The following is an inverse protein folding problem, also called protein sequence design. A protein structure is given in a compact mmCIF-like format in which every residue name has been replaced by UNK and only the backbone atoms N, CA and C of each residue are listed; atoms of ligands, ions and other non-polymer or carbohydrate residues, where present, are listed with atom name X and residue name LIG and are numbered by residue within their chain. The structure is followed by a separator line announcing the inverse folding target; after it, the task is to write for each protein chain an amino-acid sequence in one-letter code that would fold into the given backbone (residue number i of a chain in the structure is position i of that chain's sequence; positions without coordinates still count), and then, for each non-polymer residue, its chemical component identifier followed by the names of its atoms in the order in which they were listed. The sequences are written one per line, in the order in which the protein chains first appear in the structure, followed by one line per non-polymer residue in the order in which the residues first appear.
data_IF_597090386401
#
_entry.id   IF_597090386401
#
_cell.length_a   1.000
_cell.length_b   1.000
_cell.length_c   1.000
_cell.angle_alpha   90.00
_cell.angle_beta   90.00
_cell.angle_gamma   90.00
#
_symmetry.space_group_name_H-M   'P 1'
#
loop_
_entity.id
_entity.type
_entity.pdbx_description
1 polymer ?
#
# COMPACT_ATOMS: atom_id res chain seq x y z
N UNK A 1 -23.27 12.97 7.13
CA UNK A 1 -24.20 11.59 6.77
C UNK A 1 -23.05 11.09 5.66
N UNK A 2 -23.82 9.52 5.91
CA UNK A 2 -23.32 8.44 4.80
C UNK A 2 -24.06 8.90 3.32
N UNK A 3 -23.14 8.19 1.79
CA UNK A 3 -23.88 8.62 0.53
C UNK A 3 -25.07 7.64 0.60
N UNK A 4 -25.35 6.55 1.31
CA UNK A 4 -26.91 6.08 1.18
C UNK A 4 -27.83 6.65 1.88
N UNK A 5 -27.54 7.24 3.17
CA UNK A 5 -28.26 8.07 3.77
C UNK A 5 -28.89 9.33 3.39
N UNK A 6 -27.59 10.16 2.44
CA UNK A 6 -28.27 11.18 1.76
C UNK A 6 -29.77 10.58 0.34
N UNK A 7 -29.11 9.12 -0.28
CA UNK A 7 -29.48 8.83 -1.26
C UNK A 7 -31.47 7.97 -0.77
N UNK A 8 -31.14 7.52 0.29
CA UNK A 8 -32.71 7.31 0.89
C UNK A 8 -33.77 8.66 1.19
N UNK A 9 -32.55 9.65 2.18
CA UNK A 9 -33.21 10.65 1.78
C UNK A 9 -34.16 11.72 0.69
N UNK A 10 -33.17 11.10 -0.11
CA UNK A 10 -33.50 12.51 -1.40
C UNK A 10 -34.69 11.15 -2.20
N UNK A 11 -34.73 10.26 -2.12
CA UNK A 11 -35.83 9.38 -2.84
C UNK A 11 -36.81 8.60 -1.91
N UNK A 12 -36.98 8.95 -0.50
CA UNK A 12 -37.92 8.55 -0.09
C UNK A 12 -38.27 9.24 1.11
N UNK A 13 -39.93 9.71 1.60
CA UNK A 13 -40.35 11.12 2.60
C UNK A 13 -39.99 9.96 3.98
N UNK A 14 -39.73 11.24 4.64
CA UNK A 14 -39.47 10.73 6.40
C UNK A 14 -40.33 10.03 7.06
N UNK A 15 -41.70 9.97 6.26
CA UNK A 15 -42.70 9.10 6.98
C UNK A 15 -42.75 7.41 6.34
N UNK A 16 -42.05 7.31 5.23
CA UNK A 16 -41.74 6.57 4.58
C UNK A 16 -40.91 5.42 4.70
N UNK A 17 -39.36 6.22 5.73
CA UNK A 17 -38.04 5.49 5.80
C UNK A 17 -38.16 4.12 6.32
N UNK A 18 -39.17 3.71 7.20
CA UNK A 18 -39.35 2.80 8.02
C UNK A 18 -39.56 1.33 6.79
N UNK A 19 -40.11 1.95 5.66
CA UNK A 19 -40.40 0.84 4.48
C UNK A 19 -38.70 0.99 3.66
N UNK A 20 -38.02 1.64 3.44
CA UNK A 20 -36.93 1.89 3.17
C UNK A 20 -35.90 0.29 3.36
N UNK A 21 -35.15 -0.64 1.72
CA UNK A 21 -34.33 -1.36 2.58
C UNK A 21 -33.68 -1.68 4.33
N UNK A 22 -32.97 -2.20 4.63
CA UNK A 22 -32.03 -1.45 5.48
C UNK A 22 -30.92 -1.64 5.08
N UNK A 23 -30.06 -0.29 5.42
CA UNK A 23 -28.98 0.23 4.96
C UNK A 23 -27.84 -0.90 4.81
N UNK A 24 -27.26 -1.90 5.54
CA UNK A 24 -26.69 -3.10 5.35
C UNK A 24 -27.14 -3.46 4.06
N UNK A 25 -27.99 -3.97 3.85
CA UNK A 25 -28.37 -4.82 2.93
C UNK A 25 -28.30 -3.73 1.15
N UNK A 26 -28.58 -2.49 1.28
CA UNK A 26 -28.17 -1.39 0.22
C UNK A 26 -26.93 -1.41 0.20
N UNK A 27 -25.97 -1.23 1.15
CA UNK A 27 -24.33 -1.34 0.93
C UNK A 27 -23.97 -2.83 0.28
N UNK A 28 -24.61 -3.79 0.94
CA UNK A 28 -24.26 -5.19 -0.07
C UNK A 28 -24.76 -5.14 -1.26
N UNK A 29 -26.01 -4.55 -1.71
CA UNK A 29 -26.04 -4.40 -3.05
C UNK A 29 -24.91 -3.89 -3.89
N UNK A 30 -24.75 -2.79 -3.75
CA UNK A 30 -24.28 -1.62 -4.19
C UNK A 30 -22.54 -2.43 -4.03
N UNK A 31 -22.28 -3.07 -3.54
CA UNK A 31 -20.95 -3.89 -3.36
C UNK A 31 -20.74 -4.72 -4.15
N UNK A 32 -22.09 -5.81 -4.13
CA UNK A 32 -22.20 -6.90 -5.37
C UNK A 32 -22.20 -6.35 -6.63
N UNK A 33 -22.71 -5.42 -7.09
CA UNK A 33 -22.87 -4.23 -8.52
C UNK A 33 -21.64 -4.37 -8.65
N UNK A 34 -20.97 -3.23 -7.63
CA UNK A 34 -19.44 -3.19 -8.18
C UNK A 34 -18.57 -3.96 -8.22
N UNK A 35 -18.73 -5.11 -7.73
CA UNK A 35 -17.72 -6.20 -7.82
C UNK A 35 -17.96 -6.79 -8.96
N UNK A 36 -19.39 -6.89 -9.75
CA UNK A 36 -19.32 -6.95 -11.36
C UNK A 36 -18.14 -6.37 -12.10
N UNK A 37 -17.99 -5.29 -12.09
CA UNK A 37 -17.41 -4.12 -12.64
C UNK A 37 -15.72 -3.78 -12.14
N UNK A 38 -15.63 -4.81 -11.18
CA UNK A 38 -14.08 -4.33 -10.49
C UNK A 38 -13.48 -5.86 -11.26
N UNK A 39 -12.06 -5.09 -12.10
CA UNK A 39 -10.98 -5.97 -12.49
C UNK A 39 -10.88 -7.31 -11.77
N UNK A 40 -10.31 -8.52 -12.20
CA UNK A 40 -9.79 -9.70 -11.45
C UNK A 40 -8.90 -8.90 -10.85
N UNK A 41 -8.81 -9.53 -9.49
CA UNK A 41 -7.70 -9.27 -8.37
C UNK A 41 -6.62 -9.64 -9.23
N UNK A 42 -5.02 -9.55 -9.23
CA UNK A 42 -4.30 -10.21 -9.74
C UNK A 42 -2.96 -11.35 -9.06
N UNK A 43 -2.76 -12.42 -9.56
CA UNK A 43 -2.37 -13.35 -8.73
C UNK A 43 -0.93 -13.53 -8.77
N UNK A 44 -0.43 -12.62 -9.48
CA UNK A 44 1.31 -12.55 -9.19
C UNK A 44 1.72 -10.76 -9.06
N UNK A 45 2.56 -11.13 -9.13
CA UNK A 45 3.01 -9.04 -9.57
C UNK A 45 3.57 -9.08 -11.12
N UNK A 46 2.70 -10.00 -11.51
CA UNK A 46 3.35 -9.66 -13.25
C UNK A 46 1.68 -8.91 -13.62
N UNK A 47 2.05 -7.40 -13.77
CA UNK A 47 0.78 -6.82 -13.95
C UNK A 47 1.81 -4.99 -14.34
N UNK A 48 0.61 -4.38 -15.13
CA UNK A 48 1.16 -3.28 -15.38
C UNK A 48 0.90 -2.23 -14.56
N UNK A 49 1.54 -1.43 -13.71
CA UNK A 49 1.17 -0.39 -12.87
C UNK A 49 0.05 0.82 -13.48
N UNK A 50 -1.24 0.88 -13.35
CA UNK A 50 -1.54 1.95 -13.90
C UNK A 50 -1.24 3.39 -13.21
N UNK A 51 -0.06 4.16 -13.40
CA UNK A 51 0.41 5.42 -12.96
C UNK A 51 -1.04 6.18 -13.20
N UNK A 52 -1.81 6.27 -13.78
CA UNK A 52 -3.02 7.27 -14.03
C UNK A 52 -3.47 7.29 -12.80
N UNK A 53 -4.02 5.94 -12.19
CA UNK A 53 -5.13 5.56 -11.42
C UNK A 53 -4.44 6.40 -10.01
N UNK A 54 -3.40 6.49 -9.59
CA UNK A 54 -2.37 7.24 -8.29
C UNK A 54 -2.82 8.63 -7.98
N UNK A 55 -3.16 8.66 -9.18
CA UNK A 55 -3.36 10.74 -9.26
C UNK A 55 -2.29 11.33 -8.53
N UNK A 56 -1.31 11.06 -8.88
CA UNK A 56 0.06 11.81 -8.03
C UNK A 56 1.40 11.24 -8.70
N UNK A 57 1.88 12.90 -9.14
CA UNK A 57 3.14 12.61 -9.96
C UNK A 57 4.50 12.59 -9.26
N UNK A 58 4.09 12.31 -7.83
CA UNK A 58 5.28 12.24 -6.73
C UNK A 58 5.56 11.11 -6.37
N UNK A 59 4.85 10.24 -6.76
CA UNK A 59 5.46 8.82 -6.25
C UNK A 59 5.90 7.55 -7.26
N UNK A 60 7.15 7.79 -7.71
CA UNK A 60 7.78 7.16 -8.26
C UNK A 60 7.63 5.88 -8.06
N UNK A 61 7.10 4.85 -8.67
CA UNK A 61 7.26 3.35 -8.37
C UNK A 61 8.22 2.83 -9.48
N UNK A 62 9.33 2.06 -8.88
CA UNK A 62 10.34 1.42 -9.41
C UNK A 62 10.48 0.31 -9.72
N UNK A 63 10.29 -0.31 -10.68
CA UNK A 63 10.32 -1.96 -10.77
C UNK A 63 11.88 -2.65 -10.96
N UNK A 64 11.70 -3.33 -9.67
CA UNK A 64 13.06 -4.13 -9.29
C UNK A 64 12.65 -5.85 -9.38
N UNK A 65 13.75 -6.05 -10.70
CA UNK A 65 13.60 -7.36 -10.85
C UNK A 65 14.61 -8.28 -10.12
N UNK A 66 14.70 -9.55 -9.60
CA UNK A 66 15.57 -10.51 -8.80
C UNK A 66 15.13 -11.69 -9.27
N UNK A 67 16.37 -12.29 -10.30
CA UNK A 67 16.07 -13.46 -10.42
C UNK A 67 14.77 -13.44 -11.84
N UNK A 68 14.10 -14.34 -11.30
CA UNK A 68 12.66 -14.60 -11.43
C UNK A 68 11.55 -13.99 -11.09
N UNK A 69 12.15 -13.12 -9.99
CA UNK A 69 10.81 -12.33 -9.43
C UNK A 69 11.09 -10.56 -9.45
N UNK A 70 9.53 -10.58 -9.38
CA UNK A 70 9.64 -8.76 -9.21
C UNK A 70 9.04 -8.26 -8.14
N UNK A 71 9.72 -7.19 -7.40
CA UNK A 71 9.43 -6.14 -6.76
C UNK A 71 9.05 -4.85 -6.90
N UNK A 72 7.82 -4.09 -6.40
CA UNK A 72 7.43 -3.05 -6.96
C UNK A 72 7.70 -2.12 -5.61
N UNK A 73 8.44 -0.91 -5.49
CA UNK A 73 9.31 0.09 -4.56
C UNK A 73 8.58 1.26 -5.12
N UNK A 74 8.19 1.95 -4.09
CA UNK A 74 7.46 3.25 -3.91
C UNK A 74 7.54 3.68 -2.88
N UNK A 75 7.49 5.52 -3.39
CA UNK A 75 8.13 6.49 -2.31
C UNK A 75 8.04 7.70 -3.02
N UNK A 76 7.65 9.14 -1.78
CA UNK A 76 7.90 9.87 -2.53
C UNK A 76 8.95 10.34 -2.84
N UNK A 77 9.40 11.42 -3.34
CA UNK A 77 10.76 11.84 -3.76
C UNK A 77 11.53 12.89 -2.57
N UNK A 78 10.78 13.36 -1.70
CA UNK A 78 10.83 13.92 -0.77
C UNK A 78 11.08 12.15 0.31
N UNK A 79 10.79 11.47 0.49
CA UNK A 79 10.86 10.51 1.37
C UNK A 79 12.03 9.91 1.40
N UNK A 80 12.44 9.85 -0.36
CA UNK A 80 13.61 9.14 -0.53
C UNK A 80 14.72 10.38 -0.20
N UNK A 81 14.64 11.39 -0.52
CA UNK A 81 15.70 12.81 -0.03
C UNK A 81 15.91 12.78 1.59
N UNK A 82 14.60 12.21 2.24
CA UNK A 82 14.87 12.07 3.85
C UNK A 82 15.16 10.68 3.95
N UNK A 83 14.99 9.29 3.35
CA UNK A 83 15.56 8.14 3.27
C UNK A 83 17.47 8.19 3.68
N UNK A 84 17.47 8.91 2.48
CA UNK A 84 19.01 9.23 1.74
C UNK A 84 20.12 9.66 2.84
N UNK A 85 19.35 10.79 4.08
CA UNK A 85 19.97 11.41 5.27
C UNK A 85 20.26 10.50 6.32
N UNK A 86 19.15 9.47 6.37
CA UNK A 86 19.12 8.75 7.51
C UNK A 86 20.34 7.84 8.04
N UNK A 87 20.65 8.04 8.89
CA UNK A 87 21.90 7.08 9.38
C UNK A 87 21.14 5.59 9.49
N UNK A 88 20.03 5.47 10.37
CA UNK A 88 19.00 4.27 11.11
C UNK A 88 17.77 4.01 10.59
N UNK A 89 17.70 2.95 9.78
CA UNK A 89 16.36 2.19 9.08
C UNK A 89 16.07 1.25 10.18
N UNK A 90 14.41 1.39 10.03
CA UNK A 90 13.95 0.54 10.72
C UNK A 90 12.89 -0.34 9.72
N UNK A 91 13.05 -1.62 9.77
CA UNK A 91 11.93 -2.30 8.60
C UNK A 91 11.20 -3.00 9.02
N UNK A 92 9.75 -3.15 8.77
CA UNK A 92 8.49 -3.39 9.41
C UNK A 92 8.01 -4.30 7.91
N UNK A 93 7.76 -5.75 8.47
CA UNK A 93 6.61 -6.18 7.32
C UNK A 93 5.53 -6.61 7.35
N UNK A 94 4.68 -6.07 6.84
CA UNK A 94 3.42 -6.22 6.92
C UNK A 94 2.52 -7.56 5.90
N UNK A 95 2.04 -8.70 6.77
CA UNK A 95 1.40 -9.55 5.82
C UNK A 95 0.04 -9.46 5.44
N UNK A 96 -0.88 -8.81 6.46
CA UNK A 96 -2.36 -8.85 6.33
C UNK A 96 -2.77 -8.04 5.09
N UNK A 97 -1.74 -7.17 4.94
CA UNK A 97 -2.77 -5.89 4.03
C UNK A 97 -2.38 -6.85 2.63
N UNK A 98 -1.79 -7.48 2.29
CA UNK A 98 -1.49 -7.77 0.63
C UNK A 98 -2.36 -8.84 0.65
N UNK A 99 -2.39 -8.67 -0.68
CA UNK A 99 -3.63 -9.79 -1.79
C UNK A 99 -3.26 -11.14 -1.34
N UNK A 100 -4.67 -11.67 -0.70
CA UNK A 100 -4.95 -12.95 -0.61
C UNK A 100 -3.88 -14.17 -1.51
N UNK A 101 -3.96 -13.78 -2.70
CA UNK A 101 -2.50 -13.97 -3.71
C UNK A 101 -0.74 -14.64 -3.17
N UNK A 102 -0.45 -13.02 -2.62
CA UNK A 102 0.58 -12.54 -2.01
C UNK A 102 0.99 -13.44 -0.45
N UNK A 103 -0.01 -13.77 0.34
CA UNK A 103 -0.01 -13.61 1.44
C UNK A 103 0.81 -14.67 2.10
N UNK A 104 1.54 -16.02 0.98
CA UNK A 104 2.32 -16.99 1.27
C UNK A 104 3.41 -16.74 0.67
N UNK A 105 4.13 -15.96 -0.42
CA UNK A 105 5.63 -15.79 -0.74
C UNK A 105 6.20 -14.85 -0.49
N UNK A 106 5.15 -13.72 -0.18
CA UNK A 106 5.39 -11.98 -0.38
C UNK A 106 5.49 -11.68 1.02
N UNK A 107 4.76 -9.71 0.22
CA UNK A 107 4.49 -9.02 1.65
C UNK A 107 4.43 -8.13 1.33
N UNK A 108 4.01 -6.70 1.89
CA UNK A 108 4.40 -5.30 2.08
C UNK A 108 5.15 -5.28 2.66
N UNK A 109 6.30 -4.74 2.48
CA UNK A 109 7.47 -4.20 3.36
C UNK A 109 7.24 -2.80 3.69
N UNK A 110 8.06 -2.17 4.75
CA UNK A 110 7.99 -0.67 4.75
C UNK A 110 9.39 -0.08 5.62
N UNK A 111 10.02 0.34 5.43
CA UNK A 111 11.19 1.03 5.99
C UNK A 111 11.04 2.51 6.40
N UNK A 112 11.20 2.30 7.93
CA UNK A 112 11.03 3.66 8.76
C UNK A 112 12.05 4.24 8.91
N UNK A 113 12.09 5.62 9.34
CA UNK A 113 13.22 6.55 10.04
C UNK A 113 12.69 7.12 11.23
N UNK A 114 13.13 7.56 12.27
CA UNK A 114 12.97 8.53 13.18
C UNK A 114 13.26 10.19 12.70
N UNK A 115 11.80 11.09 12.35
CA UNK A 115 12.01 12.25 12.64
C UNK A 115 11.82 13.01 13.18
N UNK A 116 12.86 14.16 13.44
CA UNK A 116 12.74 14.88 14.25
C UNK A 116 12.52 16.24 13.95
N UNK A 117 11.05 16.94 14.79
CA UNK A 117 10.77 18.38 14.29
C UNK A 117 10.31 19.11 16.01
N UNK A 118 10.44 20.40 16.06
CA UNK A 118 10.37 20.98 17.28
C UNK A 118 10.37 20.07 18.51
N UNK A 119 11.86 19.57 19.10
CA UNK A 119 11.85 18.33 19.74
C UNK A 119 10.91 17.34 20.01
N UNK A 120 10.44 16.88 19.08
CA UNK A 120 9.21 16.13 19.23
C UNK A 120 10.00 14.62 18.15
N UNK A 121 10.28 13.65 18.47
CA UNK A 121 10.83 12.28 17.59
C UNK A 121 9.38 11.70 17.16
N UNK A 122 9.06 11.22 16.07
CA UNK A 122 8.16 10.13 15.18
C UNK A 122 8.44 9.58 14.55
N UNK A 123 8.27 7.99 14.73
CA UNK A 123 8.94 7.48 13.11
C UNK A 123 7.76 7.06 11.96
N UNK A 124 8.41 7.76 11.20
CA UNK A 124 7.59 7.90 9.88
C UNK A 124 7.91 6.98 8.65
N UNK A 125 7.01 6.67 8.15
CA UNK A 125 7.13 5.48 6.86
C UNK A 125 7.98 6.09 5.56
N UNK A 126 9.20 5.59 4.69
CA UNK A 126 9.97 6.69 3.76
C UNK A 126 9.86 5.43 2.50
N UNK A 127 9.97 4.28 2.85
CA UNK A 127 9.93 3.61 1.59
C UNK A 127 8.33 2.49 2.21
N UNK A 128 8.23 2.05 0.67
CA UNK A 128 7.12 0.79 1.03
C UNK A 128 7.53 0.27 -0.41
N UNK A 129 7.61 -1.38 -0.12
CA UNK A 129 7.98 -2.44 -0.89
C UNK A 129 7.14 -3.29 -1.04
N UNK A 130 6.53 -3.34 -2.18
CA UNK A 130 5.25 -4.75 -2.66
C UNK A 130 6.77 -6.06 -3.27
N UNK A 131 6.91 -6.90 -2.04
CA UNK A 131 7.62 -8.08 -2.68
C UNK A 131 6.74 -9.40 -3.13
N UNK A 132 7.17 -9.93 -4.04
CA UNK A 132 6.49 -11.22 -4.24
C UNK A 132 7.41 -12.57 -3.84
N UNK A 133 8.82 -12.60 -3.47
CA UNK A 133 9.31 -13.23 -2.12
C UNK A 133 10.13 -12.42 -1.27
N UNK A 134 10.55 -13.70 -0.40
CA UNK A 134 10.96 -13.32 1.15
C UNK A 134 12.25 -13.68 1.10
N UNK A 135 13.21 -13.87 0.21
CA UNK A 135 15.12 -14.60 0.50
C UNK A 135 16.02 -13.21 0.90
N UNK A 136 16.82 -13.73 1.86
CA UNK A 136 17.54 -12.58 2.48
C UNK A 136 18.10 -11.46 1.05
N UNK A 137 18.09 -12.01 -0.22
CA UNK A 137 19.03 -11.39 -1.04
C UNK A 137 17.95 -10.44 -1.82
N UNK A 138 16.55 -10.91 -1.87
CA UNK A 138 15.55 -10.07 -1.95
C UNK A 138 15.33 -8.96 -1.01
N UNK A 139 15.53 -9.00 0.31
CA UNK A 139 15.51 -7.74 0.56
C UNK A 139 16.51 -6.96 1.04
N UNK A 140 18.23 -7.62 0.69
CA UNK A 140 19.26 -6.38 0.08
C UNK A 140 18.89 -5.79 -1.27
N UNK A 141 18.60 -6.64 -1.81
CA UNK A 141 18.23 -5.39 -3.60
C UNK A 141 17.47 -4.74 -3.39
N UNK A 142 16.13 -4.96 -3.28
CA UNK A 142 15.13 -3.86 -2.73
C UNK A 142 15.52 -2.85 -1.90
N UNK A 143 16.45 -2.89 -0.67
CA UNK A 143 17.12 -2.21 -0.04
C UNK A 143 18.20 -1.21 -0.45
N UNK A 144 19.19 -1.09 -1.70
CA UNK A 144 20.08 -0.44 -2.38
C UNK A 144 19.35 0.41 -3.06
N UNK A 145 19.68 1.39 -1.87
CA UNK A 145 19.37 2.96 -2.23
C UNK A 145 20.38 4.27 -2.99
N UNK A 146 20.76 4.47 -4.04
CA UNK A 146 22.34 4.90 -4.64
C UNK A 146 23.62 4.10 -3.85
N UNK A 147 24.37 4.85 -4.44
CA UNK A 147 26.17 3.70 -4.58
C UNK A 147 26.53 3.45 -2.99
N UNK A 148 25.48 4.41 -1.92
CA UNK A 148 26.81 4.17 -0.72
C UNK A 148 25.84 4.49 0.73
N UNK A 149 25.11 3.23 0.96
CA UNK A 149 24.31 2.62 2.09
C UNK A 149 24.21 1.44 1.86
N UNK A 150 25.66 0.88 2.51
CA UNK A 150 25.29 -0.87 2.58
C UNK A 150 24.68 -1.10 4.17
N UNK A 151 23.30 -1.51 4.35
CA UNK A 151 22.64 -2.80 5.64
C UNK A 151 23.45 -3.12 6.04
N UNK A 152 24.11 -2.61 7.69
CA UNK A 152 24.38 -4.03 8.72
C UNK A 152 23.15 -4.57 9.04
N UNK A 153 23.25 -5.85 8.56
CA UNK A 153 22.23 -7.08 9.14
C UNK A 153 23.13 -7.57 10.20
N UNK A 154 21.68 -6.91 11.33
CA UNK A 154 22.73 -7.77 12.65
C UNK A 154 21.74 -8.80 12.92
N UNK A 155 22.28 -9.99 13.35
CA UNK A 155 21.71 -11.45 13.62
C UNK A 155 21.45 -11.24 14.73
N UNK A 156 20.30 -11.21 14.89
CA UNK A 156 19.82 -11.61 16.84
C UNK A 156 19.39 -12.92 16.36
#
# INVERSE_FOLDING_TARGET
MSIVEERIADHIPPEDRFLAPKRHLMKRVANRYRAKFRPQEPKSLDFVVDQGYLHSEEFPIEDISIDIERHLRFATTFQMSVLRQTKTWYMEGTFKVVLAAFRLSGQLMSIHAFVQQDGQRKQFPLLFVLMSRKRKRDYVDVCIIGKHQRILVTND
#
